data_IF_135751774298
#
_entry.id   IF_135751774298
#
_cell.length_a   1.000
_cell.length_b   1.000
_cell.length_c   1.000
_cell.angle_alpha   90.00
_cell.angle_beta   90.00
_cell.angle_gamma   90.00
#
_symmetry.space_group_name_H-M   'P 1'
#
loop_
_entity.id
_entity.type
_entity.pdbx_description
1 polymer ?
#
# COMPACT_ATOMS: atom_id res chain seq x y z
N UNK A 1 -21.73 -17.56 -8.68
CA UNK A 1 -21.47 -18.93 -7.69
C UNK A 1 -23.18 -19.09 -7.04
N UNK A 2 -23.51 -18.09 -6.40
CA UNK A 2 -24.84 -17.98 -6.03
C UNK A 2 -25.88 -18.17 -7.36
N UNK A 3 -26.08 -17.69 -8.65
CA UNK A 3 -26.74 -18.47 -9.37
C UNK A 3 -26.58 -19.75 -9.55
N UNK A 4 -25.35 -20.36 -9.77
CA UNK A 4 -25.15 -22.13 -10.41
C UNK A 4 -25.37 -22.28 -8.92
N UNK A 5 -24.79 -22.08 -7.74
CA UNK A 5 -25.86 -23.56 -6.67
C UNK A 5 -27.27 -23.30 -6.75
N UNK A 6 -28.17 -22.06 -6.81
CA UNK A 6 -29.53 -22.10 -7.36
C UNK A 6 -29.69 -23.13 -8.58
N UNK A 7 -29.04 -22.98 -9.63
CA UNK A 7 -28.93 -23.96 -11.04
C UNK A 7 -29.38 -25.08 -10.33
N UNK A 8 -27.81 -25.65 -9.35
CA UNK A 8 -27.35 -27.02 -9.05
C UNK A 8 -29.03 -27.73 -8.58
N UNK A 9 -29.55 -26.95 -7.39
CA UNK A 9 -30.57 -27.37 -7.05
C UNK A 9 -32.29 -27.08 -7.80
N UNK A 10 -32.10 -26.13 -8.46
CA UNK A 10 -33.55 -26.07 -9.57
C UNK A 10 -33.50 -26.58 -10.65
N UNK A 11 -32.69 -26.84 -11.39
CA UNK A 11 -32.89 -27.60 -12.56
C UNK A 11 -32.97 -29.22 -12.38
N UNK A 12 -32.24 -29.90 -11.30
CA UNK A 12 -33.07 -31.03 -11.24
C UNK A 12 -34.44 -31.28 -10.64
N UNK A 13 -34.80 -30.01 -9.86
CA UNK A 13 -35.97 -30.45 -9.07
C UNK A 13 -37.39 -29.95 -10.30
N UNK A 14 -36.74 -29.07 -11.57
CA UNK A 14 -37.72 -29.12 -12.68
C UNK A 14 -37.67 -30.27 -13.73
N UNK A 15 -36.76 -30.68 -13.66
CA UNK A 15 -36.58 -32.21 -14.57
C UNK A 15 -37.03 -32.88 -13.64
N UNK A 16 -37.56 -33.52 -12.34
CA UNK A 16 -38.01 -34.22 -11.21
C UNK A 16 -36.93 -35.30 -11.53
N UNK A 17 -35.86 -35.16 -11.25
CA UNK A 17 -34.78 -36.18 -10.88
C UNK A 17 -35.00 -36.39 -9.65
N UNK A 18 -35.19 -37.76 -9.29
CA UNK A 18 -34.78 -39.03 -7.91
C UNK A 18 -33.92 -37.73 -7.09
N UNK A 19 -34.12 -38.06 -5.73
CA UNK A 19 -33.93 -37.78 -4.79
C UNK A 19 -32.95 -36.08 -4.94
N UNK A 20 -34.23 -35.57 -4.30
CA UNK A 20 -33.96 -33.62 -4.11
C UNK A 20 -32.96 -33.29 -2.93
N UNK A 21 -32.79 -34.76 -1.98
CA UNK A 21 -31.82 -34.04 -0.66
C UNK A 21 -30.50 -34.05 -1.33
N UNK A 22 -29.64 -34.94 -2.15
CA UNK A 22 -28.68 -34.98 -3.03
C UNK A 22 -28.33 -33.73 -3.70
N UNK A 23 -29.58 -33.21 -4.63
CA UNK A 23 -29.06 -31.99 -5.42
C UNK A 23 -28.84 -30.24 -4.52
N UNK A 24 -29.88 -30.62 -3.48
CA UNK A 24 -29.79 -29.70 -2.49
C UNK A 24 -28.67 -29.66 -1.48
N UNK A 25 -28.25 -30.64 -1.17
CA UNK A 25 -26.60 -30.88 -0.55
C UNK A 25 -25.60 -30.43 -1.70
N UNK A 26 -25.63 -30.83 -2.79
CA UNK A 26 -24.58 -30.47 -4.16
C UNK A 26 -24.31 -28.97 -3.87
N UNK A 27 -25.59 -28.14 -4.15
CA UNK A 27 -26.16 -27.07 -4.45
C UNK A 27 -25.63 -26.26 -2.88
N UNK A 28 -25.53 -26.71 -1.93
CA UNK A 28 -24.67 -26.39 -0.66
C UNK A 28 -23.34 -26.19 -0.62
N UNK A 29 -22.66 -27.49 -1.34
CA UNK A 29 -21.55 -27.55 -1.27
C UNK A 29 -20.73 -26.55 -2.05
N UNK A 30 -21.40 -26.52 -3.65
CA UNK A 30 -20.62 -25.52 -4.39
C UNK A 30 -20.52 -24.24 -3.97
N UNK A 31 -21.71 -24.02 -2.93
CA UNK A 31 -22.09 -22.48 -2.46
C UNK A 31 -21.04 -22.09 -1.67
N UNK A 32 -20.52 -23.09 -0.68
CA UNK A 32 -19.39 -22.97 0.74
C UNK A 32 -18.06 -22.94 -0.18
N UNK A 33 -18.18 -23.69 -1.27
CA UNK A 33 -16.46 -24.19 -1.72
C UNK A 33 -16.63 -22.73 -2.49
N UNK A 34 -17.02 -21.75 -3.00
CA UNK A 34 -16.53 -20.53 -3.53
C UNK A 34 -16.11 -19.57 -2.75
N UNK A 35 -15.93 -19.97 -1.18
CA UNK A 35 -15.98 -19.14 -0.71
C UNK A 35 -14.38 -18.28 -0.69
N UNK A 36 -14.00 -17.51 -0.96
CA UNK A 36 -12.78 -16.96 -1.32
C UNK A 36 -11.77 -16.37 -0.22
N UNK A 37 -11.38 -17.42 0.95
CA UNK A 37 -10.78 -16.96 1.87
C UNK A 37 -9.38 -16.57 1.78
N UNK A 38 -8.89 -17.09 0.88
CA UNK A 38 -7.34 -17.06 0.40
C UNK A 38 -7.34 -15.33 -0.41
N UNK A 39 -8.44 -15.33 -0.89
CA UNK A 39 -8.14 -13.64 -1.54
C UNK A 39 -8.80 -12.51 -0.47
N UNK A 40 -9.48 -12.88 0.89
CA UNK A 40 -9.68 -12.08 1.37
C UNK A 40 -8.64 -11.91 2.63
N UNK A 41 -7.94 -12.60 2.32
CA UNK A 41 -6.71 -12.33 3.74
C UNK A 41 -5.36 -12.05 2.85
N UNK A 42 -4.98 -11.85 1.47
CA UNK A 42 -3.69 -11.94 0.50
C UNK A 42 -4.01 -10.06 0.54
N UNK A 43 -4.76 -9.22 1.14
CA UNK A 43 -4.41 -7.91 1.22
C UNK A 43 -4.31 -7.75 2.57
N UNK A 44 -4.36 -7.89 3.16
CA UNK A 44 -3.99 -7.51 5.07
C UNK A 44 -2.61 -8.33 4.94
N UNK A 45 -2.16 -9.52 4.59
CA UNK A 45 -1.04 -10.28 5.17
C UNK A 45 -0.25 -9.30 4.33
N UNK A 46 -0.18 -9.21 2.62
CA UNK A 46 0.68 -7.78 2.19
C UNK A 46 1.18 -6.57 2.50
N UNK A 47 -0.20 -6.46 2.94
CA UNK A 47 0.01 -4.40 3.88
C UNK A 47 1.33 -4.98 4.86
N UNK A 48 1.00 -6.19 6.11
CA UNK A 48 1.67 -5.75 7.16
C UNK A 48 2.69 -6.47 7.11
N UNK A 49 3.35 -7.48 6.12
CA UNK A 49 4.67 -7.85 5.64
C UNK A 49 5.33 -6.41 5.20
N UNK A 50 4.56 -5.25 4.35
CA UNK A 50 5.53 -4.51 3.65
C UNK A 50 5.60 -3.30 4.95
N UNK A 51 4.61 -3.29 5.80
CA UNK A 51 5.01 -2.27 6.54
C UNK A 51 6.12 -2.91 7.74
N UNK A 52 6.21 -3.79 7.61
CA UNK A 52 6.94 -4.20 8.78
C UNK A 52 8.46 -4.25 8.29
N UNK A 53 8.65 -4.38 6.98
CA UNK A 53 9.52 -4.03 6.31
C UNK A 53 10.10 -2.96 6.00
N UNK A 54 9.60 -2.01 5.60
CA UNK A 54 9.70 -0.75 5.80
C UNK A 54 10.10 -0.11 7.21
N UNK A 55 9.53 -0.76 7.86
CA UNK A 55 10.03 -0.67 9.57
C UNK A 55 11.62 -0.86 9.88
N UNK A 56 11.38 -1.84 9.49
CA UNK A 56 12.97 -2.66 9.29
C UNK A 56 14.49 -1.74 8.74
N UNK A 57 13.69 -1.20 7.95
CA UNK A 57 14.82 -0.45 6.96
C UNK A 57 14.60 0.98 7.21
N UNK A 58 13.96 1.41 8.57
CA UNK A 58 13.65 3.00 9.28
C UNK A 58 12.73 3.74 8.10
N UNK A 59 11.76 3.02 7.27
CA UNK A 59 10.53 4.13 6.65
C UNK A 59 9.64 3.74 7.32
N UNK A 60 8.64 5.25 8.10
CA UNK A 60 7.86 4.88 8.86
C UNK A 60 6.44 5.30 8.21
N UNK A 61 5.68 4.06 7.79
CA UNK A 61 4.40 4.54 7.36
C UNK A 61 3.27 4.12 8.13
N UNK A 62 2.55 5.16 7.76
CA UNK A 62 1.13 5.35 8.80
C UNK A 62 -0.36 4.73 8.61
N UNK A 63 0.46 3.20 8.29
CA UNK A 63 -0.69 2.74 7.54
C UNK A 63 -0.67 1.82 6.34
N UNK A 64 -1.56 0.68 5.83
CA UNK A 64 -2.08 0.50 4.77
C UNK A 64 -2.38 1.25 3.58
N UNK A 65 -3.32 2.41 4.14
CA UNK A 65 -3.93 3.05 3.06
C UNK A 65 -3.18 3.67 1.88
N UNK A 66 -1.80 4.56 2.88
CA UNK A 66 -0.91 5.11 2.45
C UNK A 66 0.53 4.57 1.72
N UNK A 67 0.24 3.24 2.11
CA UNK A 67 1.50 2.51 1.10
C UNK A 67 0.92 1.65 -0.23
N UNK A 68 -0.49 2.10 -0.34
CA UNK A 68 -1.27 1.45 -1.83
C UNK A 68 -1.50 2.87 -2.52
N UNK A 69 -1.57 4.24 -1.65
CA UNK A 69 -1.51 5.47 -2.59
C UNK A 69 -0.39 5.79 -3.06
N UNK A 70 1.04 5.34 -2.32
CA UNK A 70 2.62 5.37 -2.85
C UNK A 70 2.70 4.50 -3.92
N UNK A 71 2.31 3.56 -3.90
CA UNK A 71 2.22 2.52 -5.02
C UNK A 71 1.95 3.23 -5.98
N UNK A 72 1.31 3.97 -6.05
CA UNK A 72 0.88 5.19 -7.41
C UNK A 72 1.02 6.48 -8.02
N UNK A 73 2.34 6.76 -6.63
CA UNK A 73 2.70 8.42 -6.96
C UNK A 73 4.08 7.93 -8.32
N UNK A 74 4.01 9.20 -8.78
CA UNK A 74 4.52 8.76 -10.11
C UNK A 74 5.64 10.35 -10.07
N UNK A 75 5.13 11.25 -9.18
CA UNK A 75 6.11 12.54 -9.09
C UNK A 75 6.02 12.91 -7.71
N UNK A 76 7.74 13.32 -6.88
CA UNK A 76 8.12 13.52 -5.53
C UNK A 76 8.33 14.78 -6.10
N UNK A 77 7.84 15.64 -4.85
CA UNK A 77 7.74 17.33 -4.50
C UNK A 77 8.81 17.38 -3.20
N UNK A 78 9.84 17.42 -3.51
CA UNK A 78 11.27 17.45 -2.42
C UNK A 78 10.82 18.87 -1.64
N UNK A 79 10.89 19.27 -0.18
CA UNK A 79 10.86 20.60 -0.01
C UNK A 79 12.73 20.75 0.36
N UNK A 80 13.22 21.85 0.44
CA UNK A 80 14.37 22.13 0.13
C UNK A 80 15.03 22.12 1.56
N UNK A 81 14.49 23.15 2.54
CA UNK A 81 14.86 22.95 3.81
C UNK A 81 14.60 22.02 5.01
N UNK A 82 15.52 21.86 5.43
CA UNK A 82 15.06 20.66 6.32
C UNK A 82 14.84 18.96 5.69
N UNK A 83 14.84 18.60 4.29
CA UNK A 83 15.05 17.62 4.01
C UNK A 83 16.00 17.45 2.79
N UNK A 84 16.32 18.42 2.15
CA UNK A 84 17.45 18.33 1.14
C UNK A 84 18.51 18.84 1.81
N UNK A 85 18.55 19.51 2.41
CA UNK A 85 19.35 20.32 3.29
C UNK A 85 19.02 20.36 4.97
N UNK A 86 20.36 20.58 5.26
CA UNK A 86 20.40 20.50 6.65
C UNK A 86 19.74 21.46 7.54
N UNK A 87 19.28 22.82 6.99
CA UNK A 87 19.07 23.43 7.26
C UNK A 87 19.47 24.84 8.63
N UNK A 88 20.88 24.28 8.07
CA UNK A 88 22.19 24.99 8.90
C UNK A 88 22.83 25.92 7.56
N UNK A 89 22.48 27.31 7.90
CA UNK A 89 23.39 28.54 7.33
C UNK A 89 24.67 28.32 7.61
N UNK A 90 25.30 28.50 6.52
CA UNK A 90 27.26 28.88 6.50
C UNK A 90 27.39 29.92 5.51
N UNK A 91 28.32 30.87 5.65
CA UNK A 91 28.53 31.83 5.00
C UNK A 91 29.64 30.92 4.31
N UNK A 92 29.18 31.33 2.31
CA UNK A 92 29.84 30.21 1.53
C UNK A 92 31.08 31.40 1.20
N UNK A 93 30.51 32.75 0.58
CA UNK A 93 31.33 34.03 0.13
C UNK A 93 31.29 35.22 1.31
N UNK A 94 32.27 35.60 1.58
CA UNK A 94 32.48 36.93 1.54
C UNK A 94 32.99 37.86 0.75
N UNK A 95 32.56 38.94 -0.02
CA UNK A 95 33.35 39.66 -0.48
C UNK A 95 33.56 40.66 -0.17
N UNK A 96 34.71 41.09 0.66
CA UNK A 96 35.51 42.60 0.84
C UNK A 96 35.29 43.80 0.18
N UNK A 97 35.15 45.24 0.16
CA UNK A 97 35.40 46.13 -0.38
C UNK A 97 37.01 46.63 0.17
N UNK A 98 37.78 46.61 -0.87
CA UNK A 98 38.77 46.34 -0.91
C UNK A 98 39.48 48.02 -0.07
N UNK A 99 38.49 48.97 -0.31
CA UNK A 99 38.41 50.39 0.21
C UNK A 99 38.44 50.60 2.20
N UNK A 100 37.52 49.71 2.35
CA UNK A 100 37.48 49.61 3.59
C UNK A 100 37.99 48.56 4.77
N UNK A 101 38.05 47.36 4.09
CA UNK A 101 38.73 46.36 4.89
C UNK A 101 40.00 45.33 3.86
N UNK A 102 40.96 45.58 4.88
CA UNK A 102 41.92 44.51 4.15
C UNK A 102 41.82 43.39 4.51
N UNK A 103 42.15 42.31 3.85
CA UNK A 103 41.83 40.83 3.66
C UNK A 103 42.30 39.73 4.67
N UNK A 104 43.36 40.52 4.99
CA UNK A 104 44.27 39.97 6.08
C UNK A 104 43.96 40.36 7.41
N UNK A 105 42.94 41.00 7.71
CA UNK A 105 42.05 41.87 8.90
C UNK A 105 40.61 40.92 9.19
N UNK A 106 40.46 40.29 7.73
CA UNK A 106 39.07 39.23 8.09
C UNK A 106 39.29 37.68 8.59
N UNK A 107 40.63 37.36 8.64
CA UNK A 107 41.03 35.87 9.05
C UNK A 107 41.52 35.46 10.15
N UNK A 108 41.79 36.74 10.93
CA UNK A 108 41.84 36.56 12.61
C UNK A 108 40.59 37.08 12.98
#
# INVERSE_FOLDING_TARGET
>A
VVIASVGVAVVPAMLRVDDLHHWLYLSLVVLVSACPCALVLSTPVATECALRRAASIGILVKGGHHLESLARVKVMAFDKTGTLTRGKFSVSYFYPNSRVVSGEKLLY
#
